data_IF_784058288231
#
_entry.id   IF_784058288231
#
_cell.length_a   1.000
_cell.length_b   1.000
_cell.length_c   1.000
_cell.angle_alpha   90.00
_cell.angle_beta   90.00
_cell.angle_gamma   90.00
#
_symmetry.space_group_name_H-M   'P 1'
#
loop_
_entity.id
_entity.type
_entity.pdbx_description
1 polymer ?
#
# COMPACT_ATOMS: atom_id res chain seq x y z
N UNK A 1 26.13 -15.03 9.44
CA UNK A 1 26.18 -14.27 8.61
C UNK A 1 25.07 -12.95 8.90
N UNK A 2 26.14 -11.99 8.75
CA UNK A 2 25.48 -10.76 9.11
C UNK A 2 24.41 -10.42 8.28
N UNK A 3 23.21 -9.53 8.69
CA UNK A 3 22.01 -9.77 8.24
C UNK A 3 22.03 -8.87 6.80
N UNK A 4 22.06 -8.80 5.84
CA UNK A 4 22.62 -7.68 4.76
C UNK A 4 21.11 -6.76 4.52
N UNK A 5 21.67 -5.56 4.48
CA UNK A 5 21.37 -4.46 4.24
C UNK A 5 20.35 -4.37 3.07
N UNK A 6 19.17 -3.69 3.49
CA UNK A 6 18.16 -3.60 2.47
C UNK A 6 18.23 -3.03 0.82
N UNK A 7 19.03 -3.04 1.10
CA UNK A 7 19.41 -2.21 -0.83
C UNK A 7 20.30 -3.16 -1.21
N UNK A 8 20.87 -4.02 -0.62
CA UNK A 8 21.71 -5.10 -0.96
C UNK A 8 20.91 -6.13 -1.32
N UNK A 9 20.07 -6.33 -0.46
CA UNK A 9 18.89 -7.44 -0.43
C UNK A 9 17.75 -7.10 -1.65
N UNK A 10 17.51 -6.14 -1.79
CA UNK A 10 16.97 -5.72 -2.68
C UNK A 10 17.45 -5.64 -4.44
N UNK A 11 18.62 -5.57 -4.67
CA UNK A 11 19.52 -5.84 -5.95
C UNK A 11 19.97 -6.78 -5.95
N UNK A 12 20.60 -7.57 -4.75
CA UNK A 12 20.92 -9.06 -5.02
C UNK A 12 19.87 -10.50 -4.56
N UNK A 13 18.41 -10.03 -4.64
CA UNK A 13 17.81 -11.41 -4.52
C UNK A 13 17.74 -11.73 -6.00
N UNK A 14 17.63 -13.04 -5.78
CA UNK A 14 17.56 -13.92 -7.69
C UNK A 14 19.08 -13.47 -8.23
N UNK A 15 20.11 -12.96 -7.92
CA UNK A 15 20.79 -12.70 -8.72
C UNK A 15 21.93 -13.73 -9.09
N UNK A 16 22.26 -14.52 -9.96
CA UNK A 16 23.12 -15.50 -10.07
C UNK A 16 22.46 -16.97 -9.65
N UNK A 17 21.23 -16.46 -9.69
CA UNK A 17 20.18 -17.90 -9.27
C UNK A 17 20.23 -19.12 -10.67
N UNK A 18 20.78 -19.00 -11.88
CA UNK A 18 20.47 -19.41 -13.24
C UNK A 18 22.16 -20.46 -13.02
N UNK A 19 21.83 -21.54 -12.60
CA UNK A 19 23.10 -22.53 -12.56
C UNK A 19 23.27 -23.39 -13.95
N UNK A 20 22.38 -23.24 -14.86
CA UNK A 20 22.88 -23.90 -15.97
C UNK A 20 23.50 -22.95 -17.11
N UNK A 21 23.07 -21.33 -17.05
CA UNK A 21 24.35 -20.50 -17.97
C UNK A 21 24.58 -19.62 -17.49
N UNK A 22 24.77 -19.59 -16.83
CA UNK A 22 25.30 -18.41 -15.48
C UNK A 22 24.91 -17.31 -15.56
N UNK A 23 23.43 -16.79 -15.73
CA UNK A 23 23.17 -15.74 -16.05
C UNK A 23 23.26 -15.14 -15.17
N UNK A 24 23.16 -13.34 -15.09
CA UNK A 24 22.98 -12.52 -13.96
C UNK A 24 22.04 -11.90 -13.15
N UNK A 25 20.98 -12.33 -13.88
CA UNK A 25 19.33 -11.74 -13.77
C UNK A 25 19.43 -13.48 -14.31
N UNK A 26 17.54 -13.42 -13.52
CA UNK A 26 16.96 -15.23 -12.99
C UNK A 26 16.56 -15.08 -14.76
N UNK A 27 16.43 -16.49 -14.94
CA UNK A 27 15.27 -16.40 -16.16
C UNK A 27 13.81 -16.34 -16.14
N UNK A 28 13.34 -16.53 -17.00
CA UNK A 28 11.76 -16.60 -16.89
C UNK A 28 11.16 -18.05 -16.60
N UNK A 29 10.44 -18.22 -16.03
CA UNK A 29 10.03 -19.63 -15.78
C UNK A 29 8.09 -19.84 -16.27
N UNK A 30 8.06 -19.56 -17.63
CA UNK A 30 6.51 -19.48 -17.95
C UNK A 30 5.78 -21.18 -17.77
N UNK A 31 6.16 -21.99 -17.47
CA UNK A 31 6.39 -23.34 -17.05
C UNK A 31 4.55 -23.45 -16.03
N UNK A 32 3.99 -24.21 -16.69
CA UNK A 32 2.83 -24.41 -15.92
C UNK A 32 2.84 -25.59 -14.60
N UNK A 33 3.49 -26.63 -15.40
CA UNK A 33 3.81 -28.11 -14.87
C UNK A 33 5.16 -28.40 -14.73
N UNK A 34 5.95 -29.16 -13.94
CA UNK A 34 7.29 -29.49 -14.14
C UNK A 34 7.26 -31.25 -13.53
N UNK A 35 8.57 -31.79 -14.53
CA UNK A 35 8.74 -33.08 -14.39
C UNK A 35 9.11 -33.55 -13.31
N UNK A 36 8.53 -34.52 -12.63
CA UNK A 36 9.17 -35.64 -11.71
C UNK A 36 10.33 -36.41 -12.07
N UNK A 37 11.35 -36.10 -10.80
CA UNK A 37 12.46 -37.06 -11.12
C UNK A 37 12.16 -38.77 -11.48
N UNK A 38 11.80 -39.26 -10.67
CA UNK A 38 11.07 -40.67 -10.74
C UNK A 38 9.71 -40.73 -10.26
N UNK A 39 9.07 -41.47 -10.43
CA UNK A 39 7.70 -42.06 -9.37
C UNK A 39 8.01 -41.94 -8.05
N UNK A 40 7.70 -41.25 -7.86
CA UNK A 40 7.10 -41.05 -5.79
C UNK A 40 8.04 -40.16 -5.73
N UNK A 41 9.27 -39.55 -6.43
CA UNK A 41 9.66 -38.47 -5.87
C UNK A 41 9.67 -36.92 -6.55
N UNK A 42 8.92 -36.16 -5.24
CA UNK A 42 8.48 -34.89 -5.39
C UNK A 42 9.05 -33.34 -5.71
N UNK A 43 9.24 -33.09 -6.62
CA UNK A 43 10.25 -32.13 -6.89
C UNK A 43 10.21 -30.72 -5.43
N UNK A 44 10.84 -29.78 -5.94
CA UNK A 44 10.81 -28.48 -5.35
C UNK A 44 8.97 -28.09 -6.06
N UNK A 45 9.40 -27.99 -7.40
CA UNK A 45 8.27 -27.31 -7.95
C UNK A 45 7.07 -28.47 -8.88
N UNK A 46 6.20 -28.38 -8.86
CA UNK A 46 5.21 -29.45 -9.28
C UNK A 46 4.45 -28.57 -10.12
N UNK A 47 3.20 -27.76 -9.54
CA UNK A 47 2.94 -26.97 -10.36
C UNK A 47 2.88 -25.31 -10.27
N UNK A 48 2.51 -24.30 -11.22
CA UNK A 48 2.94 -23.39 -11.16
C UNK A 48 1.64 -22.56 -9.82
N UNK A 49 0.58 -22.70 -9.81
CA UNK A 49 -0.17 -22.19 -8.86
C UNK A 49 0.31 -22.66 -7.29
N UNK A 50 0.67 -23.70 -7.15
CA UNK A 50 1.70 -24.47 -5.90
C UNK A 50 2.94 -23.35 -5.50
N UNK A 51 3.50 -23.76 -6.38
CA UNK A 51 4.82 -23.12 -6.64
C UNK A 51 5.61 -22.84 -8.03
N UNK A 52 6.77 -21.51 -7.87
CA UNK A 52 6.96 -20.85 -9.22
C UNK A 52 8.49 -20.44 -9.01
N UNK A 53 9.49 -20.53 -9.87
CA UNK A 53 10.96 -20.11 -9.24
C UNK A 53 10.74 -18.71 -9.47
N UNK A 54 10.30 -17.76 -10.02
CA UNK A 54 10.32 -16.77 -10.82
C UNK A 54 9.18 -15.63 -9.29
N UNK A 55 8.11 -16.32 -8.80
CA UNK A 55 7.29 -16.09 -7.94
C UNK A 55 8.37 -16.31 -6.28
N UNK A 56 8.78 -17.16 -6.37
CA UNK A 56 9.65 -17.87 -5.15
C UNK A 56 10.88 -16.60 -4.73
N UNK A 57 11.35 -16.33 -5.66
CA UNK A 57 12.19 -14.81 -5.68
C UNK A 57 11.85 -13.62 -5.16
N UNK A 58 10.35 -13.59 -5.56
CA UNK A 58 9.94 -12.42 -5.36
C UNK A 58 9.59 -12.60 -3.90
N UNK A 59 9.02 -13.10 -3.52
CA UNK A 59 8.69 -13.77 -2.39
C UNK A 59 9.71 -13.56 -1.19
N UNK A 60 10.38 -14.35 -1.50
CA UNK A 60 12.26 -14.00 -0.98
C UNK A 60 12.67 -12.32 -1.10
N UNK A 61 12.24 -11.90 -1.68
CA UNK A 61 12.83 -10.25 -1.72
C UNK A 61 12.48 -9.83 -0.48
N UNK A 62 10.51 -10.28 -0.69
CA UNK A 62 9.42 -9.21 0.03
C UNK A 62 9.83 -9.42 1.67
N UNK A 63 9.97 -10.75 1.99
CA UNK A 63 9.89 -10.98 3.24
C UNK A 63 11.41 -10.68 3.50
N UNK A 64 12.40 -10.87 3.11
CA UNK A 64 13.76 -10.14 3.46
C UNK A 64 13.69 -8.92 4.26
N UNK A 65 13.14 -7.83 3.34
CA UNK A 65 12.94 -6.58 3.23
C UNK A 65 12.11 -6.24 4.25
N UNK A 66 11.29 -6.73 4.84
CA UNK A 66 9.89 -6.36 5.51
C UNK A 66 10.47 -6.94 7.11
N UNK A 67 11.75 -7.78 6.93
CA UNK A 67 12.08 -8.80 7.93
C UNK A 67 11.70 -9.91 8.66
N UNK A 68 10.75 -10.35 7.80
CA UNK A 68 9.73 -11.61 7.62
C UNK A 68 10.60 -13.04 7.63
N UNK A 69 9.25 -14.19 7.61
CA UNK A 69 9.86 -15.60 7.47
C UNK A 69 9.72 -15.91 6.56
N UNK A 70 8.39 -15.04 5.74
CA UNK A 70 7.94 -16.05 4.71
C UNK A 70 7.02 -14.60 3.92
N UNK A 71 6.27 -15.12 2.77
CA UNK A 71 5.42 -14.42 1.86
C UNK A 71 4.90 -15.13 1.10
N UNK A 72 3.56 -14.81 0.56
CA UNK A 72 2.42 -15.66 -0.64
C UNK A 72 1.98 -14.38 -1.23
N UNK A 73 2.46 -14.41 -2.32
CA UNK A 73 2.60 -13.26 -3.58
C UNK A 73 1.24 -13.98 -4.41
N UNK A 74 0.48 -12.52 -4.31
CA UNK A 74 -1.09 -12.58 -5.29
C UNK A 74 -1.49 -11.80 -6.65
N UNK A 75 -2.13 -12.04 -7.28
CA UNK A 75 -2.62 -11.24 -8.72
C UNK A 75 -3.04 -10.03 -8.25
N UNK A 76 -3.22 -9.19 -7.07
CA UNK A 76 -3.69 -8.15 -6.79
C UNK A 76 -3.69 -7.67 -5.06
N UNK A 77 -3.37 -6.44 -4.78
CA UNK A 77 -3.70 -6.51 -3.27
C UNK A 77 -4.73 -7.02 -2.60
N UNK A 78 -5.67 -6.86 -3.49
CA UNK A 78 -7.28 -7.06 -2.53
C UNK A 78 -7.20 -8.63 -2.85
N UNK A 79 -6.61 -9.19 -3.13
CA UNK A 79 -6.60 -11.10 -3.37
C UNK A 79 -5.55 -11.39 -2.51
N UNK A 80 -4.71 -10.54 -1.87
CA UNK A 80 -3.58 -10.99 -0.56
C UNK A 80 -4.33 -10.52 1.05
N UNK A 81 -5.28 -9.16 1.14
CA UNK A 81 -6.65 -9.13 1.86
C UNK A 81 -7.13 -10.06 1.82
N UNK A 82 -7.90 -10.17 0.94
CA UNK A 82 -9.13 -11.74 0.86
C UNK A 82 -8.14 -13.32 1.14
N UNK A 83 -6.97 -12.79 0.49
CA UNK A 83 -6.00 -14.71 1.19
C UNK A 83 -6.16 -14.19 2.13
N UNK A 84 -5.94 -13.25 3.31
CA UNK A 84 -5.25 -13.07 4.73
C UNK A 84 -6.73 -13.08 5.28
N UNK A 85 -8.18 -12.85 5.18
CA UNK A 85 -8.98 -12.91 5.66
C UNK A 85 -9.47 -14.29 5.60
N UNK A 86 -9.03 -14.94 4.48
CA UNK A 86 -9.64 -16.39 4.25
C UNK A 86 -8.91 -17.86 5.21
N UNK A 87 -7.72 -17.19 5.20
CA UNK A 87 -6.96 -18.20 5.84
C UNK A 87 -7.16 -18.41 7.42
N UNK A 88 -7.72 -17.16 8.24
CA UNK A 88 -7.68 -17.10 9.25
C UNK A 88 -8.89 -16.36 10.29
N UNK A 89 -10.42 -15.87 9.64
CA UNK A 89 -11.41 -16.23 10.09
C UNK A 89 -12.50 -17.27 9.38
N UNK A 90 -13.48 -17.09 10.04
CA UNK A 90 -14.81 -18.32 10.24
C UNK A 90 -15.68 -16.85 10.68
N UNK A 91 -17.09 -17.59 10.27
CA UNK A 91 -18.27 -16.81 10.75
C UNK A 91 -18.38 -16.33 12.00
N UNK A 92 -17.97 -16.71 12.88
CA UNK A 92 -18.37 -16.21 14.18
C UNK A 92 -17.34 -15.35 14.79
N UNK A 93 -16.32 -14.73 13.97
CA UNK A 93 -15.06 -14.04 14.16
C UNK A 93 -14.69 -13.00 13.54
N UNK A 94 -14.53 -11.73 14.63
CA UNK A 94 -14.96 -10.28 14.31
C UNK A 94 -13.55 -9.85 13.61
N UNK A 95 -13.26 -9.22 12.66
CA UNK A 95 -12.12 -8.15 12.10
C UNK A 95 -12.44 -6.73 12.75
N UNK A 96 -11.34 -5.87 12.76
CA UNK A 96 -11.46 -4.26 13.22
C UNK A 96 -10.26 -3.93 12.02
N UNK A 97 -11.13 -2.95 11.14
CA UNK A 97 -11.16 -2.49 10.10
C UNK A 97 -10.86 -0.71 10.29
N UNK A 98 -9.82 0.12 9.29
CA UNK A 98 -10.45 1.36 9.35
C UNK A 98 -11.42 1.53 8.75
N UNK A 99 -12.08 2.86 9.44
CA UNK A 99 -13.28 3.18 8.70
C UNK A 99 -13.01 4.09 7.56
N UNK A 100 -11.36 4.39 7.20
CA UNK A 100 -10.90 5.23 6.35
C UNK A 100 -10.08 4.21 4.83
N UNK A 101 -9.81 3.13 5.39
CA UNK A 101 -9.52 1.88 4.58
C UNK A 101 -9.91 2.92 3.35
N UNK A 102 -8.49 2.07 2.09
CA UNK A 102 -8.91 1.64 1.09
C UNK A 102 -10.38 1.50 0.29
N UNK A 103 -11.15 1.85 -0.59
CA UNK A 103 -12.65 1.43 -0.75
C UNK A 103 -12.18 0.47 -1.43
N UNK A 104 -11.87 -0.09 -2.25
CA UNK A 104 -11.66 -1.76 -2.20
C UNK A 104 -11.53 -2.92 -1.10
N UNK A 105 -11.02 -2.31 0.02
CA UNK A 105 -10.72 -2.96 1.50
C UNK A 105 -12.16 -2.95 2.09
N UNK A 106 -12.68 -1.91 2.24
CA UNK A 106 -14.06 -1.23 2.50
C UNK A 106 -14.95 -2.50 1.88
N UNK A 107 -15.32 -2.51 0.64
CA UNK A 107 -16.13 -3.15 -0.27
C UNK A 107 -16.00 -4.45 -0.25
N UNK A 108 -14.97 -5.23 0.01
CA UNK A 108 -14.51 -6.76 0.48
C UNK A 108 -14.95 -7.01 1.24
N UNK A 109 -14.72 -6.25 2.35
CA UNK A 109 -14.94 -6.87 3.60
C UNK A 109 -16.19 -6.23 4.54
N UNK A 110 -16.84 -5.43 3.72
CA UNK A 110 -18.25 -5.52 3.87
C UNK A 110 -19.30 -6.63 3.55
N UNK A 111 -18.99 -6.64 2.11
CA UNK A 111 -19.70 -7.81 1.70
C UNK A 111 -19.40 -8.74 1.93
N UNK A 112 -18.51 -9.41 2.28
CA UNK A 112 -18.36 -10.55 3.20
C UNK A 112 -18.72 -11.05 4.23
N UNK A 113 -18.80 -9.46 4.83
CA UNK A 113 -19.57 -9.66 6.22
C UNK A 113 -21.03 -9.74 6.10
N UNK A 114 -22.08 -9.29 5.15
CA UNK A 114 -23.05 -9.14 4.65
C UNK A 114 -23.44 -10.97 4.15
N UNK A 115 -22.27 -11.40 3.74
CA UNK A 115 -22.75 -12.71 3.34
C UNK A 115 -22.38 -13.33 4.80
N UNK A 116 -22.07 -13.55 5.64
CA UNK A 116 -21.77 -13.92 6.98
C UNK A 116 -20.50 -15.00 6.79
N UNK A 117 -19.56 -14.56 6.14
CA UNK A 117 -18.11 -14.78 6.04
C UNK A 117 -17.78 -14.96 7.33
N UNK A 118 -18.00 -13.37 7.86
CA UNK A 118 -17.43 -13.01 9.24
C UNK A 118 -17.52 -11.44 9.61
N UNK A 119 -17.49 -10.95 10.64
CA UNK A 119 -18.15 -9.91 11.27
C UNK A 119 -17.16 -8.66 11.38
N UNK A 120 -17.36 -7.23 10.53
CA UNK A 120 -16.50 -6.44 10.78
C UNK A 120 -16.91 -5.52 11.57
N UNK A 121 -16.31 -4.70 12.26
CA UNK A 121 -16.35 -3.48 12.32
C UNK A 121 -15.32 -2.20 12.60
N UNK A 122 -16.13 -1.37 11.37
CA UNK A 122 -15.06 -0.16 11.09
C UNK A 122 -14.72 0.72 12.04
N UNK A 123 -13.53 1.47 12.28
CA UNK A 123 -13.16 2.07 13.35
C UNK A 123 -12.27 3.37 12.79
N UNK A 124 -12.70 4.27 13.52
CA UNK A 124 -11.39 5.47 13.56
C UNK A 124 -10.77 5.00 14.08
N UNK A 125 -8.80 4.26 13.70
CA UNK A 125 -7.58 4.26 14.44
C UNK A 125 -6.90 5.18 14.98
N UNK A 126 -7.24 6.15 14.52
CA UNK A 126 -6.76 7.78 14.50
C UNK A 126 -7.64 8.23 16.61
N UNK A 127 -8.65 8.11 16.60
CA UNK A 127 -8.83 7.89 17.96
C UNK A 127 -8.42 6.64 19.18
N UNK A 128 -8.30 6.31 19.94
CA UNK A 128 -7.34 6.30 20.83
C UNK A 128 -8.42 5.54 21.50
N UNK A 129 -9.67 5.82 22.18
CA UNK A 129 -10.86 5.63 22.81
C UNK A 129 -11.62 4.84 21.91
N UNK A 130 -11.52 5.20 20.74
CA UNK A 130 -12.39 3.60 19.52
C UNK A 130 -12.08 2.98 19.14
N UNK A 131 -10.44 2.91 19.08
CA UNK A 131 -9.66 1.91 18.80
C UNK A 131 -9.81 0.97 20.36
N UNK A 132 -9.28 1.64 21.48
CA UNK A 132 -9.62 0.73 22.42
C UNK A 132 -11.15 -0.19 22.54
N UNK A 133 -12.07 0.44 22.55
CA UNK A 133 -13.24 0.01 22.47
C UNK A 133 -13.47 -1.13 21.57
N UNK A 134 -13.08 -0.96 20.37
CA UNK A 134 -12.87 -1.78 19.51
C UNK A 134 -12.24 -3.28 20.05
N UNK A 135 -10.78 -2.74 20.87
CA UNK A 135 -10.40 -3.82 20.42
C UNK A 135 -10.76 -5.05 21.90
N UNK A 136 -11.10 -4.52 22.89
CA UNK A 136 -12.26 -4.74 24.04
C UNK A 136 -13.33 -5.78 23.61
N UNK A 137 -13.51 -5.67 22.36
CA UNK A 137 -14.54 -6.76 21.57
C UNK A 137 -13.74 -7.90 21.57
N UNK A 138 -12.89 -8.58 21.64
CA UNK A 138 -11.77 -8.99 21.40
C UNK A 138 -11.85 -9.79 19.89
N UNK A 139 -11.29 -9.05 18.82
CA UNK A 139 -11.37 -9.18 17.55
C UNK A 139 -10.58 -9.85 17.32
N UNK A 140 -10.62 -11.11 16.24
CA UNK A 140 -9.36 -12.04 15.59
C UNK A 140 -8.05 -11.30 15.08
N UNK A 141 -8.89 -10.71 14.31
CA UNK A 141 -8.02 -9.96 13.27
C UNK A 141 -7.92 -8.26 13.59
N UNK A 142 -6.85 -7.53 13.44
CA UNK A 142 -7.22 -6.19 13.26
C UNK A 142 -6.41 -5.75 12.50
N UNK A 143 -6.99 -4.89 11.11
CA UNK A 143 -5.92 -4.61 9.79
C UNK A 143 -5.84 -3.25 10.25
N UNK A 144 -4.75 -2.51 9.97
CA UNK A 144 -4.51 -0.83 9.92
C UNK A 144 -3.72 -0.70 8.67
N UNK A 145 -4.06 0.53 8.12
CA UNK A 145 -3.41 0.74 6.89
C UNK A 145 -2.83 2.29 7.84
N UNK A 146 -1.77 2.42 7.33
CA UNK A 146 -0.68 3.86 7.98
C UNK A 146 0.47 3.83 7.15
N UNK A 147 0.65 4.96 6.02
CA UNK A 147 -0.08 6.22 6.04
C UNK A 147 -1.72 5.55 5.83
N UNK A 148 -2.77 6.34 5.83
CA UNK A 148 -4.52 5.69 5.00
C UNK A 148 -4.55 6.44 4.27
N UNK A 149 -5.05 5.92 3.01
CA UNK A 149 -5.65 6.51 2.18
C UNK A 149 -6.98 7.27 2.31
N UNK A 150 -7.86 8.61 1.60
CA UNK A 150 -6.40 9.66 1.30
C UNK A 150 -5.87 10.87 2.35
N UNK A 151 -6.47 10.53 3.17
CA UNK A 151 -6.09 11.38 4.43
C UNK A 151 -4.32 11.40 5.33
N UNK A 152 -3.80 10.15 4.87
CA UNK A 152 -2.56 10.08 5.70
C UNK A 152 -2.37 10.04 6.93
N UNK A 153 -3.77 9.60 7.51
CA UNK A 153 -3.74 9.45 8.95
C UNK A 153 -2.77 8.18 9.57
N UNK A 154 -2.12 8.49 10.07
CA UNK A 154 -1.16 7.17 11.24
C UNK A 154 -1.54 7.30 12.44
N UNK A 155 -1.37 6.20 12.50
CA UNK A 155 -1.32 5.14 13.50
C UNK A 155 -0.62 4.52 14.54
N UNK A 156 -0.47 4.62 15.54
CA UNK A 156 0.46 3.85 16.30
C UNK A 156 0.18 2.13 16.45
N UNK A 157 1.40 1.95 15.09
CA UNK A 157 1.89 0.10 14.92
C UNK A 157 2.31 -0.65 16.44
N UNK A 158 3.27 0.28 17.34
CA UNK A 158 3.72 -0.58 18.18
C UNK A 158 2.95 -0.57 19.63
N UNK A 159 2.08 -0.05 19.84
CA UNK A 159 1.18 0.26 20.85
C UNK A 159 -0.35 -0.47 20.39
N UNK A 160 -0.91 -0.22 19.05
CA UNK A 160 -1.83 -1.21 19.00
C UNK A 160 -1.69 -2.81 18.57
N UNK A 161 -0.80 -2.94 18.94
CA UNK A 161 0.40 -4.84 18.56
C UNK A 161 0.40 -5.53 20.32
N UNK A 162 0.94 -4.33 20.80
CA UNK A 162 0.45 -4.36 22.33
C UNK A 162 -0.55 -4.75 22.59
N UNK A 163 -1.36 -3.89 22.25
CA UNK A 163 -3.14 -4.33 23.08
C UNK A 163 -3.75 -5.33 22.28
N UNK A 164 -3.49 -5.54 21.19
CA UNK A 164 -4.10 -6.66 20.37
C UNK A 164 -3.83 -8.07 20.86
N UNK A 165 -2.13 -8.03 21.15
CA UNK A 165 -1.58 -9.40 22.13
C UNK A 165 -2.27 -9.53 23.62
N UNK A 166 -2.95 -8.40 23.77
CA UNK A 166 -3.85 -8.70 25.60
C UNK A 166 -4.45 -9.46 25.33
N UNK A 167 -5.39 -9.25 23.75
CA UNK A 167 -6.65 -10.17 23.79
C UNK A 167 -6.54 -11.26 22.74
N UNK A 168 -4.85 -11.49 22.07
CA UNK A 168 -5.30 -12.69 21.52
C UNK A 168 -5.37 -12.25 20.02
N UNK A 169 -5.66 -11.32 19.20
CA UNK A 169 -5.67 -10.51 18.35
C UNK A 169 -4.64 -10.54 17.35
N UNK A 170 -4.72 -11.16 15.83
CA UNK A 170 -3.46 -10.79 15.33
C UNK A 170 -3.53 -9.38 14.28
N UNK A 171 -2.49 -8.61 14.03
CA UNK A 171 -2.49 -7.76 13.71
C UNK A 171 -1.92 -7.48 12.00
N UNK A 172 -2.55 -7.10 10.95
CA UNK A 172 -1.66 -7.12 9.57
C UNK A 172 -1.66 -5.46 9.71
N UNK A 173 -0.50 -5.17 8.96
CA UNK A 173 -0.47 -3.53 8.71
C UNK A 173 -0.21 -3.57 6.79
N UNK A 174 -1.46 -2.91 6.28
CA UNK A 174 -1.10 -2.57 4.67
C UNK A 174 0.12 -1.25 5.16
N UNK A 175 1.27 -2.01 4.39
CA UNK A 175 2.46 -0.65 4.63
C UNK A 175 2.86 -0.38 3.02
N UNK A 176 1.85 -0.68 2.32
CA UNK A 176 1.58 -0.14 0.47
C UNK A 176 2.28 1.11 0.43
N UNK A 177 1.79 1.96 1.40
CA UNK A 177 2.69 3.95 0.71
C UNK A 177 3.77 3.95 1.60
N UNK A 178 4.27 3.21 2.21
CA UNK A 178 6.11 3.72 3.18
C UNK A 178 6.73 2.72 2.24
N UNK A 179 6.41 1.59 1.85
CA UNK A 179 6.91 0.36 1.45
C UNK A 179 8.48 0.03 2.85
N UNK A 180 8.90 -1.25 2.65
CA UNK A 180 9.67 -1.62 3.76
C UNK A 180 10.70 -0.82 3.46
N UNK A 181 11.06 0.42 2.81
CA UNK A 181 11.98 1.37 3.17
C UNK A 181 11.94 2.14 4.04
N UNK A 182 10.60 3.21 4.03
CA UNK A 182 10.45 3.62 5.10
C UNK A 182 9.50 3.55 6.75
N UNK A 183 8.72 2.30 6.48
CA UNK A 183 8.63 1.32 7.95
C UNK A 183 8.42 0.30 7.42
N UNK A 184 8.90 -0.72 9.02
CA UNK A 184 8.75 -2.07 9.15
C UNK A 184 7.98 -2.82 9.90
N UNK A 185 6.68 -2.80 9.78
CA UNK A 185 5.41 -3.20 10.77
C UNK A 185 5.83 -4.49 12.09
N UNK A 186 6.61 -5.53 11.03
CA UNK A 186 7.05 -6.60 11.79
C UNK A 186 7.86 -6.56 12.92
N UNK A 187 8.36 -5.36 12.71
CA UNK A 187 9.85 -4.79 13.53
C UNK A 187 8.92 -3.84 14.60
N UNK A 188 7.86 -3.78 14.64
CA UNK A 188 6.85 -2.86 15.75
C UNK A 188 6.11 -3.95 15.94
N UNK A 189 5.97 -4.74 15.60
CA UNK A 189 4.92 -6.22 16.74
C UNK A 189 4.16 -6.63 15.38
N UNK A 190 3.76 -6.08 14.55
CA UNK A 190 2.53 -6.60 13.56
C UNK A 190 2.93 -7.98 13.31
N UNK A 191 2.30 -9.01 13.07
CA UNK A 191 2.34 -10.54 12.60
C UNK A 191 2.36 -10.81 11.06
N UNK A 192 1.54 -9.60 10.78
CA UNK A 192 1.72 -9.79 9.06
C UNK A 192 1.74 -8.18 8.18
N UNK A 193 2.35 -8.16 7.42
CA UNK A 193 2.33 -7.18 6.29
C UNK A 193 1.86 -7.22 4.93
N UNK A 194 0.81 -6.50 4.79
CA UNK A 194 0.21 -6.75 3.17
C UNK A 194 0.36 -5.71 2.35
N UNK A 195 0.92 -5.94 1.37
CA UNK A 195 1.39 -4.84 0.08
C UNK A 195 0.49 -5.28 -0.93
N UNK A 196 -0.18 -3.92 -1.33
CA UNK A 196 -0.01 -3.81 -2.69
C UNK A 196 1.00 -3.53 -3.54
N UNK A 197 1.75 -4.79 -4.36
CA UNK A 197 2.98 -4.69 -5.14
C UNK A 197 2.82 -3.74 -6.07
N UNK A 198 1.59 -3.72 -7.00
CA UNK A 198 1.09 -2.55 -7.96
C UNK A 198 1.66 -1.59 -7.59
N UNK A 199 1.86 -0.69 -6.58
CA UNK A 199 2.25 0.65 -6.07
C UNK A 199 3.80 1.28 -5.80
N UNK A 200 4.50 1.60 -5.31
CA UNK A 200 6.01 1.32 -4.96
C UNK A 200 6.74 0.06 -5.26
N UNK A 201 6.28 -0.36 -4.79
CA UNK A 201 6.95 -2.26 -4.77
C UNK A 201 7.34 -1.96 -6.40
N UNK A 202 6.37 -2.59 -7.47
CA UNK A 202 6.53 -2.46 -8.71
C UNK A 202 6.42 -0.96 -9.49
N UNK A 203 7.00 -0.06 -8.85
CA UNK A 203 7.34 0.93 -9.43
C UNK A 203 6.96 1.85 -10.68
N UNK A 204 6.64 0.94 -11.44
CA UNK A 204 6.07 1.69 -13.28
C UNK A 204 4.61 1.28 -13.53
N UNK A 205 3.82 0.79 -12.98
CA UNK A 205 2.29 1.42 -13.35
C UNK A 205 1.86 0.25 -14.69
N UNK A 206 2.87 -0.83 -14.78
CA UNK A 206 2.85 -1.90 -15.77
C UNK A 206 2.59 -3.08 -15.20
N UNK A 207 1.79 -3.73 -13.90
CA UNK A 207 1.85 -4.88 -13.43
C UNK A 207 1.20 -4.44 -12.10
N UNK A 208 0.00 -5.18 -12.14
CA UNK A 208 -0.63 -5.68 -10.57
C UNK A 208 -0.26 -6.88 -10.42
N UNK A 209 -0.22 -6.40 -9.13
CA UNK A 209 0.18 -7.78 -7.79
C UNK A 209 0.02 -7.54 -6.51
N UNK A 210 0.25 -8.52 -5.87
CA UNK A 210 -0.52 -7.91 -4.05
C UNK A 210 0.60 -8.94 -3.40
N UNK A 211 0.86 -8.87 -1.98
CA UNK A 211 1.58 -9.81 -1.28
C UNK A 211 1.12 -9.81 0.00
N UNK A 212 1.22 -11.05 0.93
CA UNK A 212 0.99 -10.79 2.13
C UNK A 212 2.84 -11.00 2.63
N UNK A 213 3.10 -10.71 4.05
CA UNK A 213 4.28 -11.12 4.24
C UNK A 213 3.98 -11.57 5.62
N UNK A 214 4.22 -12.39 6.39
CA UNK A 214 4.50 -13.13 7.72
C UNK A 214 5.43 -12.99 8.99
N UNK A 215 5.54 -13.10 9.69
CA UNK A 215 6.08 -13.47 10.63
C UNK A 215 6.86 -14.24 11.55
N UNK A 216 6.00 -15.12 11.07
CA UNK A 216 6.45 -16.67 11.36
C UNK A 216 6.04 -17.67 9.86
N UNK A 217 7.05 -18.82 9.82
CA UNK A 217 6.70 -20.01 9.29
C UNK A 217 5.39 -20.33 9.00
N UNK A 218 5.13 -20.77 10.41
CA UNK A 218 3.56 -21.36 10.38
C UNK A 218 2.41 -20.15 9.78
N UNK A 219 2.43 -19.38 10.16
CA UNK A 219 1.87 -17.93 9.38
C UNK A 219 1.45 -18.21 7.78
N UNK A 220 3.30 -18.55 7.11
CA UNK A 220 3.60 -18.32 6.15
C UNK A 220 3.00 -19.66 5.36
N UNK A 221 2.72 -20.95 5.66
CA UNK A 221 2.73 -22.28 5.29
C UNK A 221 1.09 -22.15 5.23
N UNK A 222 0.61 -21.31 6.21
CA UNK A 222 -0.54 -21.70 5.97
C UNK A 222 -1.45 -20.66 5.34
N UNK A 223 -0.92 -19.80 5.16
CA UNK A 223 -0.94 -18.81 3.70
C UNK A 223 -0.97 -19.27 2.37
N UNK A 224 0.23 -19.99 2.54
CA UNK A 224 0.51 -20.78 1.10
C UNK A 224 -0.08 -21.82 0.60
N UNK A 225 -0.81 -22.58 1.40
CA UNK A 225 -1.61 -23.56 1.60
C UNK A 225 -3.00 -22.79 1.13
N UNK A 226 -3.71 -22.08 1.97
CA UNK A 226 -4.97 -21.22 1.42
C UNK A 226 -4.60 -20.46 0.13
N UNK A 227 -3.74 -20.02 -0.35
CA UNK A 227 -3.38 -19.31 -1.82
C UNK A 227 -3.92 -20.37 -2.40
N UNK A 228 -3.21 -21.47 -2.45
CA UNK A 228 -2.65 -22.38 -3.47
C UNK A 228 -4.65 -23.00 -3.63
N UNK A 229 -5.52 -23.25 -2.24
CA UNK A 229 -6.95 -24.00 -2.46
C UNK A 229 -7.90 -22.98 -3.19
N UNK A 230 -7.64 -21.89 -2.87
CA UNK A 230 -8.00 -20.77 -3.53
C UNK A 230 -7.54 -19.97 -5.06
N UNK A 231 -6.82 -19.86 -5.06
CA UNK A 231 -6.25 -19.67 -6.59
C UNK A 231 -5.79 -18.64 -6.65
N UNK A 232 -5.38 -17.67 -5.43
CA UNK A 232 -4.60 -16.30 -4.85
C UNK A 232 -3.29 -16.50 -5.02
N UNK A 233 -2.71 -16.79 -6.56
CA UNK A 233 -1.71 -16.20 -6.39
C UNK A 233 -1.27 -15.81 -7.98
N UNK A 234 0.25 -15.09 -7.61
CA UNK A 234 0.86 -14.04 -8.72
C UNK A 234 1.03 -14.78 -9.41
N UNK A 235 1.52 -14.41 -11.21
CA UNK A 235 1.83 -15.05 -12.53
C UNK A 235 3.96 -15.41 -12.21
N UNK A 236 4.49 -15.95 -13.25
CA UNK A 236 5.68 -16.05 -13.04
C UNK A 236 6.54 -14.51 -13.83
N UNK A 237 5.64 -13.71 -14.99
CA UNK A 237 6.13 -13.01 -15.58
C UNK A 237 5.86 -11.50 -14.77
N UNK A 238 5.03 -11.24 -14.08
CA UNK A 238 4.39 -9.98 -13.04
C UNK A 238 5.21 -10.52 -11.92
N UNK A 239 5.58 -11.37 -11.22
CA UNK A 239 6.42 -11.43 -10.03
C UNK A 239 8.41 -11.20 -10.69
N UNK A 240 8.43 -11.50 -11.67
CA UNK A 240 9.80 -10.71 -12.29
C UNK A 240 9.90 -9.63 -12.67
N UNK A 241 9.06 -8.47 -13.06
CA UNK A 241 8.88 -7.55 -13.37
C UNK A 241 8.78 -6.95 -11.61
N UNK A 242 8.20 -7.44 -11.12
CA UNK A 242 7.96 -6.55 -10.03
C UNK A 242 9.46 -6.77 -9.20
N UNK A 243 9.59 -8.08 -9.12
CA UNK A 243 11.29 -8.28 -8.58
C UNK A 243 12.55 -7.25 -9.38
N UNK A 244 12.19 -6.74 -10.43
CA UNK A 244 13.27 -6.04 -11.32
C UNK A 244 12.28 -4.35 -10.59
N UNK A 245 11.53 -4.24 -10.17
CA UNK A 245 11.18 -2.86 -9.52
C UNK A 245 11.61 -3.04 -8.39
N UNK A 246 11.77 -3.74 -7.54
CA UNK A 246 12.18 -3.74 -6.27
C UNK A 246 13.77 -3.51 -6.59
N UNK A 247 14.32 -3.66 -7.31
CA UNK A 247 15.82 -3.28 -6.87
C UNK A 247 16.40 -1.76 -7.76
N UNK A 248 15.26 -0.88 -7.48
CA UNK A 248 15.65 0.35 -7.34
C UNK A 248 14.83 0.79 -6.45
N UNK A 249 14.01 -0.15 -5.54
CA UNK A 249 12.47 0.75 -4.68
C UNK A 249 13.85 1.80 -3.75
N UNK A 250 15.09 1.52 -3.31
CA UNK A 250 15.16 2.59 -1.79
C UNK A 250 15.52 4.23 -3.16
N UNK A 251 16.14 3.45 -4.01
CA UNK A 251 16.60 4.92 -4.76
C UNK A 251 15.19 5.73 -5.64
N UNK A 252 13.94 4.61 -5.90
CA UNK A 252 13.25 5.87 -6.31
C UNK A 252 12.16 6.43 -4.88
N UNK A 253 12.30 5.35 -3.74
CA UNK A 253 11.40 6.30 -2.49
C UNK A 253 12.31 7.36 -2.37
N UNK A 254 13.43 7.21 -2.24
CA UNK A 254 14.30 8.87 -1.68
C UNK A 254 14.00 9.92 -2.68
N UNK A 255 13.86 9.85 -4.16
CA UNK A 255 13.58 10.93 -4.67
C UNK A 255 12.37 10.65 -4.72
N UNK A 256 10.99 10.45 -5.11
CA UNK A 256 9.73 10.26 -4.16
C UNK A 256 9.50 11.18 -3.09
N UNK A 257 10.27 11.46 -2.02
CA UNK A 257 10.08 11.70 -0.89
C UNK A 257 10.68 13.29 -0.61
N UNK A 258 12.26 13.24 -1.68
CA UNK A 258 12.70 14.85 -1.98
C UNK A 258 11.88 15.52 -2.18
N UNK A 259 11.17 15.39 -3.48
CA UNK A 259 10.31 15.72 -4.69
C UNK A 259 8.90 15.98 -3.71
N UNK A 260 8.60 15.00 -3.13
CA UNK A 260 7.24 15.82 -2.25
C UNK A 260 7.24 16.84 -0.96
N UNK A 261 8.53 16.94 -1.06
CA UNK A 261 9.20 18.16 0.49
C UNK A 261 9.18 19.17 -0.48
N UNK A 262 9.34 19.38 -1.60
CA UNK A 262 9.31 20.56 -2.50
C UNK A 262 8.68 21.02 -2.86
N UNK A 263 7.59 20.45 -3.22
CA UNK A 263 6.11 20.16 -3.63
C UNK A 263 5.31 20.79 -1.92
N UNK A 264 5.22 20.27 -0.96
CA UNK A 264 4.71 20.43 -0.09
C UNK A 264 5.64 22.20 0.51
N UNK A 265 6.45 22.34 0.37
CA UNK A 265 6.68 23.72 0.10
C UNK A 265 6.25 24.84 -0.19
N UNK A 266 5.71 24.21 -1.69
CA UNK A 266 5.16 25.30 -3.13
C UNK A 266 3.93 25.26 -2.59
N UNK A 267 2.93 24.11 -1.86
CA UNK A 267 1.58 23.99 -1.82
C UNK A 267 1.40 24.82 -0.63
N UNK A 268 2.26 24.96 0.44
CA UNK A 268 1.89 25.48 1.48
C UNK A 268 1.70 27.74 1.50
N UNK A 269 1.65 27.92 0.18
CA UNK A 269 1.80 29.51 -0.44
C UNK A 269 1.39 29.75 -1.49
N UNK A 270 0.29 28.55 -1.88
CA UNK A 270 -0.97 28.73 -2.47
C UNK A 270 -2.06 29.09 -1.70
N UNK A 271 -2.99 30.29 -2.29
CA UNK A 271 -4.01 31.03 -1.83
C UNK A 271 -5.25 30.26 -1.80
N UNK A 272 -5.40 28.92 -2.90
CA UNK A 272 -6.34 28.05 -3.66
C UNK A 272 -6.45 26.55 -2.73
N UNK A 273 -4.79 26.86 -1.88
CA UNK A 273 -4.89 25.62 -0.78
C UNK A 273 -5.05 25.74 0.57
N UNK A 274 -6.20 24.85 0.94
CA UNK A 274 -6.55 25.06 2.60
C UNK A 274 -5.47 23.84 3.11
N UNK A 275 -6.52 22.80 4.17
CA UNK A 275 -5.14 21.94 4.72
C UNK A 275 -4.77 21.21 4.27
N UNK A 276 -3.61 20.68 4.36
CA UNK A 276 -2.63 19.98 3.83
C UNK A 276 -2.74 18.67 4.62
N UNK A 277 -2.82 17.80 4.35
CA UNK A 277 -2.40 16.40 5.17
C UNK A 277 -1.05 16.19 4.54
N UNK A 278 -0.32 16.12 5.15
CA UNK A 278 1.36 15.32 5.31
C UNK A 278 1.90 15.04 6.93
N UNK A 279 2.17 13.79 7.03
CA UNK A 279 3.14 13.47 8.53
C UNK A 279 4.05 14.29 8.71
N UNK A 280 4.90 14.70 7.62
CA UNK A 280 5.70 15.70 8.12
C UNK A 280 5.55 17.02 8.52
N UNK A 281 4.20 17.47 8.49
CA UNK A 281 3.81 18.68 9.31
C UNK A 281 3.74 18.89 10.21
N UNK A 282 4.37 19.39 11.05
CA UNK A 282 4.47 19.66 12.75
C UNK A 282 2.94 19.13 13.44
N UNK A 283 1.73 20.00 12.23
CA UNK A 283 0.49 20.20 12.91
C UNK A 283 -0.35 19.18 12.14
N UNK A 284 0.06 17.99 11.49
CA UNK A 284 -0.55 16.60 11.60
C UNK A 284 -0.43 15.94 12.81
N UNK A 285 -1.56 15.36 13.27
CA UNK A 285 -2.11 14.64 14.38
C UNK A 285 -1.17 13.66 14.50
N UNK A 286 -0.71 12.73 13.60
CA UNK A 286 0.32 11.52 13.30
C UNK A 286 1.40 12.03 13.26
N UNK A 287 2.00 13.68 13.44
CA UNK A 287 3.31 13.68 13.05
C UNK A 287 4.43 13.28 13.98
N UNK A 288 4.36 13.15 15.53
CA UNK A 288 5.05 12.28 16.14
C UNK A 288 5.19 11.24 16.38
N UNK A 289 4.35 10.65 16.28
CA UNK A 289 4.08 8.91 15.50
C UNK A 289 4.70 8.57 14.64
N UNK A 290 4.65 9.32 13.34
CA UNK A 290 5.63 9.29 12.21
C UNK A 290 6.63 9.22 12.39
N UNK A 291 7.12 10.38 13.67
CA UNK A 291 8.54 10.20 13.81
C UNK A 291 9.32 9.04 14.19
N UNK A 292 8.90 8.18 14.75
CA UNK A 292 9.13 7.31 15.71
C UNK A 292 8.83 6.19 15.44
N UNK A 293 8.10 5.82 14.22
CA UNK A 293 8.34 4.65 13.95
C UNK A 293 8.41 4.32 12.05
N UNK A 294 8.70 5.52 11.51
CA UNK A 294 9.16 5.65 10.14
C UNK A 294 10.58 5.99 10.01
N UNK A 295 11.06 6.19 9.02
CA UNK A 295 12.32 6.46 8.58
C UNK A 295 12.42 7.38 7.56
N UNK A 296 11.11 7.83 7.20
CA UNK A 296 10.72 8.81 5.97
C UNK A 296 9.08 8.77 5.96
N UNK A 297 8.39 10.46 5.57
CA UNK A 297 7.03 10.75 5.36
C UNK A 297 6.67 10.07 4.29
N UNK A 298 6.98 9.69 3.67
CA UNK A 298 6.54 9.16 2.01
C UNK A 298 6.12 9.84 0.88
N UNK A 299 5.39 9.58 -0.16
CA UNK A 299 5.95 10.48 -1.40
C UNK A 299 3.80 11.08 -1.93
N UNK A 300 3.17 10.53 -0.70
CA UNK A 300 1.66 10.63 -0.53
C UNK A 300 1.14 11.87 0.23
N UNK A 301 0.63 12.88 -0.92
CA UNK A 301 0.11 14.03 0.07
C UNK A 301 -1.23 14.68 0.02
N UNK A 302 -2.59 14.54 0.60
CA UNK A 302 -3.81 15.26 0.19
C UNK A 302 -4.07 16.93 -0.08
N UNK A 303 -4.85 17.50 -0.35
CA UNK A 303 -5.06 19.11 0.07
C UNK A 303 -6.89 19.34 -0.24
N UNK A 304 -7.04 20.23 0.79
CA UNK A 304 -8.08 20.59 0.43
C UNK A 304 -8.17 21.85 -0.59
N UNK A 305 -9.30 22.05 -2.06
CA UNK A 305 -9.16 23.07 -2.69
C UNK A 305 -9.41 24.17 -2.24
N UNK A 306 -9.49 25.05 -1.84
CA UNK A 306 -10.20 26.38 -1.43
C UNK A 306 -10.75 27.17 -2.52
N UNK A 307 -11.85 27.05 -3.11
CA UNK A 307 -12.49 27.47 -4.10
C UNK A 307 -14.03 26.56 -3.97
N UNK A 308 -14.85 26.85 -5.35
CA UNK A 308 -15.50 26.24 -5.87
C UNK A 308 -15.30 24.79 -6.24
N UNK A 309 -16.35 24.08 -6.75
CA UNK A 309 -16.06 22.54 -7.05
C UNK A 309 -15.90 22.71 -8.77
N UNK A 310 -16.93 23.87 -9.25
CA UNK A 310 -16.16 24.08 -10.92
C UNK A 310 -14.67 24.89 -10.80
N UNK A 311 -14.41 25.50 -10.07
CA UNK A 311 -12.95 25.92 -9.77
C UNK A 311 -11.77 24.85 -9.61
N UNK A 312 -12.46 24.15 -8.60
CA UNK A 312 -11.36 22.16 -8.46
C UNK A 312 -11.39 22.06 -9.61
N UNK A 313 -12.49 21.85 -11.02
CA UNK A 313 -12.74 20.89 -12.38
C UNK A 313 -11.10 21.16 -12.79
N UNK A 314 -11.37 23.01 -13.08
CA UNK A 314 -10.97 23.76 -14.03
C UNK A 314 -9.80 23.50 -13.44
N UNK A 315 -8.90 23.62 -12.55
CA UNK A 315 -8.03 23.36 -11.98
C UNK A 315 -6.73 21.95 -11.85
N UNK A 316 -7.74 21.24 -12.02
CA UNK A 316 -7.39 19.88 -12.19
C UNK A 316 -7.10 19.94 -13.67
N UNK A 317 -8.41 20.33 -14.69
CA UNK A 317 -7.92 20.29 -16.46
C UNK A 317 -7.31 21.20 -16.94
N UNK A 318 -6.40 21.92 -15.76
CA UNK A 318 -4.74 23.20 -16.16
C UNK A 318 -3.62 22.31 -16.13
N UNK A 319 -3.52 21.51 -15.23
CA UNK A 319 -2.24 20.37 -15.11
C UNK A 319 -2.03 19.69 -16.10
N UNK A 320 -0.78 19.68 -16.48
CA UNK A 320 -0.10 19.29 -17.68
C UNK A 320 0.85 18.19 -17.51
N UNK A 321 1.12 18.21 -16.12
CA UNK A 321 2.32 16.95 -15.82
C UNK A 321 1.48 16.23 -15.04
N UNK A 322 0.99 16.39 -14.25
CA UNK A 322 0.08 15.73 -12.78
C UNK A 322 -1.13 15.13 -13.92
N UNK A 323 -0.98 13.32 -14.32
CA UNK A 323 -2.00 12.70 -14.96
C UNK A 323 -3.17 12.91 -13.93
N UNK A 324 -4.31 13.44 -13.88
CA UNK A 324 -5.52 12.91 -13.47
C UNK A 324 -5.70 11.34 -13.60
N UNK A 325 -5.72 10.45 -12.63
CA UNK A 325 -5.61 8.58 -12.17
C UNK A 325 -5.84 8.44 -11.30
N UNK A 326 -6.29 7.38 -11.16
CA UNK A 326 -6.45 6.65 -10.41
C UNK A 326 -4.95 5.81 -10.30
N UNK A 327 -5.06 4.90 -8.85
CA UNK A 327 -3.60 4.42 -8.46
C UNK A 327 -2.73 5.60 -7.82
N UNK A 328 -1.52 5.50 -7.63
CA UNK A 328 0.06 5.84 -6.92
C UNK A 328 1.04 5.09 -7.39
N UNK A 329 2.05 5.98 -7.02
CA UNK A 329 3.62 4.91 -6.49
C UNK A 329 4.38 4.57 -7.61
N UNK A 330 3.58 5.40 -8.98
CA UNK A 330 4.55 4.78 -10.07
C UNK A 330 5.55 6.04 -10.26
N UNK A 331 6.43 5.93 -11.09
CA UNK A 331 7.57 6.72 -11.72
C UNK A 331 6.48 7.79 -11.77
N UNK A 332 5.48 8.07 -12.42
CA UNK A 332 4.36 9.18 -12.84
C UNK A 332 3.80 10.18 -11.95
N UNK A 333 3.84 11.57 -11.96
CA UNK A 333 2.96 12.11 -10.76
C UNK A 333 1.38 12.01 -11.30
N UNK A 334 0.68 11.58 -10.19
CA UNK A 334 -0.92 11.85 -10.71
C UNK A 334 -1.84 12.53 -9.39
N UNK A 335 -2.37 13.07 -9.81
CA UNK A 335 -3.47 13.47 -9.36
C UNK A 335 -4.64 12.63 -8.83
N UNK A 336 -5.35 12.84 -8.22
CA UNK A 336 -6.64 12.30 -7.89
C UNK A 336 -7.58 12.79 -6.99
N UNK A 337 -9.39 13.04 -7.35
CA UNK A 337 -10.29 13.58 -6.72
C UNK A 337 -10.93 12.31 -5.73
N UNK A 338 -10.65 11.95 -5.13
CA UNK A 338 -10.73 10.54 -3.83
C UNK A 338 -12.41 10.26 -3.66
N UNK A 339 -12.86 11.37 -3.79
CA UNK A 339 -14.97 11.32 -3.67
C UNK A 339 -15.02 10.59 -4.84
N UNK A 340 -14.97 11.46 -5.87
CA UNK A 340 -15.54 10.69 -7.46
C UNK A 340 -14.35 9.69 -8.44
N UNK A 341 -13.69 9.54 -7.57
CA UNK A 341 -12.63 8.20 -7.99
C UNK A 341 -12.06 6.79 -7.44
N UNK A 342 -11.35 6.88 -6.65
CA UNK A 342 -10.57 5.65 -5.55
C UNK A 342 -11.82 5.62 -4.58
N UNK A 343 -12.66 6.42 -3.63
CA UNK A 343 -13.80 6.17 -3.04
C UNK A 343 -15.04 5.93 -2.79
N UNK A 344 -15.39 6.65 -4.08
CA UNK A 344 -16.67 6.39 -4.77
C UNK A 344 -17.56 5.59 -4.37
N UNK A 345 -16.96 4.18 -4.47
CA UNK A 345 -17.94 3.20 -3.85
C UNK A 345 -18.46 3.02 -2.36
N UNK A 346 -17.71 3.91 -1.82
CA UNK A 346 -18.40 3.92 -0.29
C UNK A 346 -20.07 4.53 0.28
N UNK A 347 -19.89 5.60 -1.00
CA UNK A 347 -21.30 6.39 -0.73
C UNK A 347 -21.30 7.73 0.34
N UNK A 348 -22.02 8.46 0.26
CA UNK A 348 -22.15 10.10 0.69
C UNK A 348 -21.76 10.09 2.47
N UNK A 349 -22.33 8.94 2.88
CA UNK A 349 -22.14 8.54 4.61
C UNK A 349 -20.94 8.59 4.83
N UNK A 350 -20.71 7.56 4.48
CA UNK A 350 -19.16 6.58 5.13
C UNK A 350 -18.08 7.65 4.43
N UNK A 351 -17.98 8.45 3.32
CA UNK A 351 -17.16 9.30 2.80
C UNK A 351 -16.91 10.61 3.40
N UNK A 352 -18.34 11.09 4.23
CA UNK A 352 -18.27 12.15 5.63
C UNK A 352 -17.96 11.50 6.84
N UNK A 353 -17.65 10.45 7.29
CA UNK A 353 -17.83 9.58 8.46
C UNK A 353 -15.81 9.48 8.26
N UNK A 354 -15.55 8.97 6.91
CA UNK A 354 -13.43 9.03 6.22
C UNK A 354 -13.38 10.35 6.34
N UNK A 355 -14.02 11.37 6.81
CA UNK A 355 -13.79 12.92 5.98
C UNK A 355 -13.23 12.83 4.58
N UNK A 356 -13.84 12.78 3.89
CA UNK A 356 -13.17 12.93 2.47
C UNK A 356 -14.37 13.85 1.78
N UNK A 357 -13.74 14.95 2.20
CA UNK A 357 -14.36 15.87 1.02
C UNK A 357 -14.73 16.16 0.13
N UNK A 358 -15.84 16.71 -1.05
CA UNK A 358 -15.79 16.82 -2.20
C UNK A 358 -14.22 18.15 -2.58
N UNK A 359 -14.20 19.01 -1.89
CA UNK A 359 -12.60 19.47 -1.78
C UNK A 359 -11.64 18.92 -1.93
N UNK A 360 -11.29 17.55 -1.55
CA UNK A 360 -10.18 16.55 -1.19
C UNK A 360 -9.66 16.67 -3.20
N UNK A 361 -7.86 16.90 -2.81
CA UNK A 361 -7.49 16.71 -3.73
C UNK A 361 -6.28 15.20 -3.51
N UNK A 362 -5.64 14.84 -4.19
CA UNK A 362 -4.76 13.39 -3.92
C UNK A 362 -3.53 13.77 -5.08
N UNK A 363 -2.56 13.76 -4.25
CA UNK A 363 -1.33 14.16 -5.07
C UNK A 363 -0.26 12.11 -4.97
N UNK A 364 -0.08 12.02 -6.03
CA UNK A 364 0.88 10.76 -5.62
C UNK A 364 2.06 11.11 -7.12
N UNK A 365 3.44 11.54 -6.14
CA UNK A 365 4.28 12.33 -6.33
C UNK A 365 5.28 11.71 -7.27
N UNK A 366 5.63 11.77 -8.66
CA UNK A 366 6.37 10.93 -9.60
C UNK A 366 8.03 11.14 -8.68
N UNK A 367 8.86 10.89 -10.02
CA UNK A 367 9.60 11.20 -10.03
C UNK A 367 10.62 11.95 -10.86
N UNK A 368 9.72 13.02 -11.83
CA UNK A 368 9.94 14.01 -12.48
C UNK A 368 10.76 15.21 -11.78
N UNK A 369 11.28 16.04 -12.54
CA UNK A 369 12.31 17.10 -11.78
C UNK A 369 11.61 17.96 -11.01
N UNK A 370 11.66 18.10 -9.46
CA UNK A 370 10.58 18.76 -8.75
C UNK A 370 10.07 20.44 -9.21
N UNK A 371 11.17 21.16 -9.89
CA UNK A 371 10.66 22.10 -10.28
C UNK A 371 9.89 22.93 -11.57
N UNK A 372 9.90 21.57 -12.32
CA UNK A 372 8.82 21.16 -13.22
C UNK A 372 7.71 21.24 -12.66
N UNK A 373 7.14 19.98 -11.85
CA UNK A 373 6.01 19.40 -10.96
C UNK A 373 5.51 20.55 -10.37
N UNK A 374 6.22 21.54 -9.92
CA UNK A 374 6.07 22.69 -8.99
C UNK A 374 5.17 23.94 -9.73
N UNK A 375 6.26 24.22 -11.50
CA UNK A 375 6.04 25.30 -12.19
C UNK A 375 4.13 24.62 -12.71
N UNK A 376 4.06 23.19 -13.00
CA UNK A 376 3.04 22.94 -13.30
C UNK A 376 1.73 23.75 -12.42
N UNK A 377 1.80 23.20 -11.22
CA UNK A 377 1.23 23.70 -10.19
C UNK A 377 0.55 24.94 -9.96
N UNK A 378 1.71 25.95 -9.92
CA UNK A 378 1.63 27.19 -10.06
C UNK A 378 0.75 27.59 -11.27
N UNK A 379 1.03 27.67 -12.41
CA UNK A 379 0.55 27.46 -13.67
C UNK A 379 -0.84 27.27 -13.23
N UNK A 380 -1.19 26.43 -12.93
CA UNK A 380 -2.70 25.89 -12.91
C UNK A 380 -3.82 26.38 -12.30
N UNK A 381 -2.84 27.14 -11.09
CA UNK A 381 -3.52 28.09 -9.75
C UNK A 381 -3.54 29.22 -10.26
N UNK A 382 -2.72 29.88 -11.13
CA UNK A 382 -2.70 31.13 -11.44
C UNK A 382 -3.50 31.27 -12.49
N UNK A 383 -3.71 30.43 -13.53
CA UNK A 383 -5.25 29.85 -14.42
C UNK A 383 -6.45 29.88 -14.07
N UNK A 384 -6.77 29.29 -12.35
CA UNK A 384 -7.64 29.23 -11.73
C UNK A 384 -8.10 30.22 -11.11
N UNK A 385 -7.34 31.45 -10.38
CA UNK A 385 -7.38 32.37 -10.10
C UNK A 385 -7.92 33.63 -10.70
N UNK A 386 -6.71 33.24 -12.24
CA UNK A 386 -8.31 34.56 -13.46
C UNK A 386 -9.64 33.83 -13.44
N UNK A 387 -9.55 32.83 -13.41
CA UNK A 387 -11.14 32.38 -14.21
C UNK A 387 -12.25 32.02 -12.77
N UNK A 388 -11.79 32.27 -11.61
CA UNK A 388 -12.69 32.82 -10.42
C UNK A 388 -12.87 34.36 -10.46
N UNK A 389 -11.63 34.65 -11.10
CA UNK A 389 -12.15 36.60 -11.23
C UNK A 389 -12.81 37.03 -11.75
N UNK A 390 -13.02 36.34 -13.19
CA UNK A 390 -14.01 36.22 -14.72
C UNK A 390 -15.85 36.18 -13.87
N UNK A 391 -15.37 35.43 -12.71
CA UNK A 391 -17.29 35.44 -12.36
C UNK A 391 -17.74 33.80 -12.91
N UNK A 392 -16.87 33.19 -12.63
CA UNK A 392 -16.71 31.79 -13.40
C UNK A 392 -17.26 30.39 -12.53
N UNK A 393 -16.29 30.86 -11.25
CA UNK A 393 -15.96 30.13 -9.94
C UNK A 393 -17.18 29.90 -9.24
#
# INVERSE_FOLDING_TARGET
MSSRKPATIAVRTGIESDTQHHAVVPPIYLSTNYGFPAFGEVPKYDYTRSGNPNRGLLETALFELESGKGAVVTNCGTSALNLWVSAFLGSDDLIVAPHDCYGGTYRLFNTRSLKGDFKVLFVDQSDQAALDAAIALKPKLILIETPSNPLVRVVDIAETCRKAKEVGALVAVDNTFLTPVFQKPLELGADFVIHSTTKYINGHSDVIGGAVITKTEEHAEELAWWGNCIGATGTPFDSYMTLRGIRTLGARMRVHEESSREILASLQQQDLVGTIYHPSLPEHPGHDIAKKQQSGFGSMLSFEFAGSFEALKYFVDKLELFSLAESLGGVESLICHPASMTHRAMGEEALAEAGVSQQLLRLSVGLEDAEDLIDDLKQAFEKTQGFIAEGEG
#
